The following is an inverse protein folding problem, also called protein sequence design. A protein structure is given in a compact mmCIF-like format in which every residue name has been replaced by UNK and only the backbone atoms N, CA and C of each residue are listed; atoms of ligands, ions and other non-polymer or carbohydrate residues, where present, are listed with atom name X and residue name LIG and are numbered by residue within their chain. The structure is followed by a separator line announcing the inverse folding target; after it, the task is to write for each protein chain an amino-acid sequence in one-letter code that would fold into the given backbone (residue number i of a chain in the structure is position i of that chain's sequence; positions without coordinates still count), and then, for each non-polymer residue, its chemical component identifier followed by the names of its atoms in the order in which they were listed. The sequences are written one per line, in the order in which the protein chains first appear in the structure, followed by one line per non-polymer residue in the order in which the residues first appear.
data_IF_783258439916
#
_entry.id   IF_783258439916
#
_cell.length_a   1.000
_cell.length_b   1.000
_cell.length_c   1.000
_cell.angle_alpha   90.00
_cell.angle_beta   90.00
_cell.angle_gamma   90.00
#
_symmetry.space_group_name_H-M   'P 1'
#
loop_
_entity.id
_entity.type
_entity.pdbx_description
1 polymer ?
#
# COMPACT_ATOMS: atom_id res chain seq x y z
N UNK A 1 1.68 3.09 -11.12
CA UNK A 1 2.79 3.45 -10.46
C UNK A 1 2.53 3.17 -8.45
N UNK A 2 2.10 3.03 -8.07
CA UNK A 2 1.28 2.81 -6.71
C UNK A 2 1.15 0.96 -6.79
N UNK A 3 0.25 0.45 -7.53
CA UNK A 3 0.30 -0.90 -7.15
C UNK A 3 1.53 -1.54 -7.38
N UNK A 4 2.51 -1.52 -8.55
CA UNK A 4 3.14 -1.65 -8.98
C UNK A 4 4.15 -2.01 -7.99
N UNK A 5 4.29 -1.66 -6.74
CA UNK A 5 5.19 -1.26 -5.34
C UNK A 5 4.91 -2.53 -4.62
N UNK A 6 3.46 -3.07 -4.95
CA UNK A 6 3.10 -4.44 -3.97
C UNK A 6 3.38 -5.71 -4.82
N UNK A 7 3.33 -5.19 -6.05
CA UNK A 7 3.41 -6.80 -7.21
C UNK A 7 5.25 -7.24 -6.89
N UNK A 8 5.94 -6.04 -6.92
CA UNK A 8 7.26 -6.37 -6.30
C UNK A 8 8.01 -6.96 -5.33
N UNK A 9 6.72 -7.08 -3.99
CA UNK A 9 7.07 -7.24 -2.68
C UNK A 9 6.48 -8.30 -2.46
N UNK A 10 6.09 -9.17 -3.25
CA UNK A 10 5.06 -10.54 -3.44
C UNK A 10 3.61 -10.05 -2.76
N UNK A 11 3.21 -8.61 -2.65
CA UNK A 11 2.12 -8.05 -2.00
C UNK A 11 0.65 -8.71 -3.12
N UNK A 12 -0.47 -8.61 -2.35
CA UNK A 12 -1.83 -9.15 -2.73
C UNK A 12 -2.56 -8.10 -1.97
N UNK A 13 -3.16 -7.17 -3.46
CA UNK A 13 -4.31 -5.91 -3.15
C UNK A 13 -5.36 -7.02 -2.83
N UNK A 14 -6.15 -6.28 -2.04
CA UNK A 14 -7.42 -6.89 -0.88
C UNK A 14 -8.29 -5.99 -1.72
N UNK A 15 -8.37 -4.88 -1.46
CA UNK A 15 -9.59 -4.09 -1.48
C UNK A 15 -8.72 -2.45 -2.13
N UNK A 16 -9.68 -2.21 -2.83
CA UNK A 16 -9.02 -0.65 -3.19
C UNK A 16 -10.76 0.02 -3.52
N UNK A 17 -10.70 1.43 -2.44
CA UNK A 17 -12.35 1.84 -2.32
C UNK A 17 -12.17 3.85 -2.48
N UNK A 18 -12.79 3.85 -3.45
CA UNK A 18 -13.21 5.83 -3.62
C UNK A 18 -13.59 5.78 -2.02
N UNK A 19 -13.08 6.33 -1.39
CA UNK A 19 -13.70 7.62 0.08
C UNK A 19 -14.23 8.80 -0.82
N UNK A 20 -15.45 8.64 -1.10
CA UNK A 20 -16.28 9.44 -1.27
C UNK A 20 -16.06 10.62 -2.15
N UNK A 21 -16.09 12.24 -1.41
CA UNK A 21 -16.57 13.16 -2.61
C UNK A 21 -14.14 13.61 -2.08
N UNK A 22 -13.52 14.10 -3.29
CA UNK A 22 -12.40 14.45 -3.94
C UNK A 22 -11.36 13.18 -4.18
N UNK A 23 -11.62 12.43 -4.77
CA UNK A 23 -11.01 11.89 -5.32
C UNK A 23 -9.77 10.91 -5.30
N UNK A 24 -9.72 11.00 -3.26
CA UNK A 24 -9.09 9.90 -2.71
C UNK A 24 -9.38 8.13 -2.85
N UNK A 25 -8.45 7.72 -2.44
CA UNK A 25 -9.05 6.49 -2.80
C UNK A 25 -7.89 5.58 -1.14
N UNK A 26 -8.79 4.19 -0.61
CA UNK A 26 -7.80 3.54 0.17
C UNK A 26 -7.64 2.02 -0.41
N UNK A 27 -6.38 1.55 -0.18
CA UNK A 27 -6.24 -0.13 -0.76
C UNK A 27 -5.57 -0.33 0.48
N UNK A 28 -6.31 -1.48 0.43
CA UNK A 28 -5.80 -2.19 1.42
C UNK A 28 -5.26 -3.34 0.70
N UNK A 29 -3.83 -3.80 1.30
CA UNK A 29 -3.29 -5.32 0.73
C UNK A 29 -2.36 -5.87 1.68
N UNK A 30 -2.20 -7.01 1.59
CA UNK A 30 -0.75 -7.88 2.51
C UNK A 30 0.10 -7.78 2.25
N UNK A 31 1.40 -7.53 2.43
CA UNK A 31 2.34 -8.34 2.15
C UNK A 31 3.02 -9.07 3.08
N UNK A 32 4.72 -9.88 2.88
CA UNK A 32 5.65 -10.42 3.73
C UNK A 32 5.86 -9.00 4.51
N UNK A 33 6.14 -9.51 6.19
CA UNK A 33 6.88 -8.53 6.91
C UNK A 33 7.94 -7.80 6.61
N UNK A 34 8.57 -8.83 5.71
CA UNK A 34 10.57 -8.77 5.39
C UNK A 34 10.19 -7.68 4.34
N UNK A 35 9.27 -7.44 3.43
CA UNK A 35 8.73 -6.92 2.30
C UNK A 35 8.41 -5.79 2.78
N UNK A 36 8.14 -5.20 3.84
CA UNK A 36 7.20 -4.29 4.49
C UNK A 36 8.24 -2.86 4.32
N UNK A 37 9.79 -3.78 4.70
CA UNK A 37 10.70 -2.48 5.03
C UNK A 37 11.11 -1.53 4.05
N UNK A 38 10.84 -0.13 4.63
CA UNK A 38 11.09 0.92 3.32
C UNK A 38 9.88 1.16 2.37
N UNK A 39 9.26 0.13 2.87
CA UNK A 39 7.79 0.54 2.01
C UNK A 39 6.82 1.88 2.05
N UNK A 40 6.74 2.27 3.00
CA UNK A 40 6.57 4.07 3.52
C UNK A 40 6.87 5.00 2.42
N UNK A 41 8.59 4.84 2.52
CA UNK A 41 9.13 5.79 2.01
C UNK A 41 8.67 5.88 0.08
N UNK A 42 8.78 4.22 -0.49
CA UNK A 42 8.96 4.17 -1.66
C UNK A 42 7.42 4.62 -2.53
N UNK A 43 5.97 4.16 -1.42
CA UNK A 43 4.91 4.63 -1.42
C UNK A 43 4.65 6.29 -1.45
N UNK A 44 5.36 7.09 -0.55
CA UNK A 44 5.49 8.14 -0.63
C UNK A 44 6.26 9.02 -1.98
N UNK A 45 7.52 8.52 -2.54
CA UNK A 45 8.02 8.83 -3.36
C UNK A 45 7.51 8.22 -4.77
N UNK A 46 6.55 7.59 -4.49
CA UNK A 46 5.49 7.55 -5.95
C UNK A 46 4.60 7.81 -6.57
N UNK A 47 4.19 8.75 -5.45
CA UNK A 47 2.67 9.50 -4.84
C UNK A 47 2.93 10.93 -4.67
N UNK A 48 4.69 10.98 -4.99
CA UNK A 48 4.81 12.58 -4.39
C UNK A 48 4.28 13.27 -3.11
N UNK A 49 4.27 12.11 -2.31
CA UNK A 49 4.05 12.52 -0.94
C UNK A 49 2.39 12.30 -0.53
N UNK A 50 2.01 11.77 -1.30
CA UNK A 50 0.45 12.10 -1.32
C UNK A 50 -0.14 11.20 -0.57
N UNK A 51 0.62 9.39 -0.85
CA UNK A 51 0.00 8.68 -0.14
C UNK A 51 0.08 8.33 1.45
N UNK A 52 -0.62 8.30 2.24
CA UNK A 52 -0.34 8.06 3.60
C UNK A 52 -0.51 6.37 4.07
N UNK A 53 0.60 5.63 4.09
CA UNK A 53 0.44 4.32 4.24
C UNK A 53 0.60 3.76 6.11
N UNK A 54 -0.53 2.63 6.38
CA UNK A 54 -0.78 2.31 7.76
C UNK A 54 0.21 0.75 7.65
N UNK A 55 0.77 0.83 8.44
CA UNK A 55 1.56 -0.94 8.56
C UNK A 55 0.82 -1.50 10.01
N UNK A 56 -0.26 -2.43 10.09
CA UNK A 56 -1.05 -3.58 10.32
C UNK A 56 -0.31 -4.63 10.50
N UNK A 57 -0.37 -5.68 11.87
CA UNK A 57 -0.25 -7.01 11.55
C UNK A 57 -1.46 -7.26 11.19
N UNK A 58 -1.77 -8.26 10.30
CA UNK A 58 -3.20 -8.96 10.37
C UNK A 58 -3.25 -10.75 10.62
N UNK A 59 -2.09 -11.33 10.10
CA UNK A 59 -2.08 -12.56 10.40
C UNK A 59 -0.82 -13.52 9.94
N UNK A 60 -0.66 -14.45 9.38
CA UNK A 60 0.49 -15.67 9.27
C UNK A 60 -0.13 -15.83 7.88
N UNK A 61 0.73 -16.26 6.38
CA UNK A 61 0.23 -16.77 5.36
C UNK A 61 1.36 -18.02 5.04
#
# INVERSE_FOLDING_TARGET
KLYAVFGKRQGRVIAAESTGFGGQFKVLAFLPVPESFQLARELRTQTSGLASPQLVFSHWE
#
